data_IF_271846108306
#
_entry.id   IF_271846108306
#
_cell.length_a   1.000
_cell.length_b   1.000
_cell.length_c   1.000
_cell.angle_alpha   90.00
_cell.angle_beta   90.00
_cell.angle_gamma   90.00
#
_symmetry.space_group_name_H-M   'P 1'
#
loop_
_entity.id
_entity.type
_entity.pdbx_description
1 polymer ?
#
# COMPACT_ATOMS: atom_id res chain seq x y z
N UNK A 1 -8.30 -25.09 -19.82
CA UNK A 1 -7.09 -25.21 -19.72
C UNK A 1 -7.39 -25.12 -18.00
N UNK A 2 -7.49 -26.24 -17.38
CA UNK A 2 -7.17 -26.99 -16.01
C UNK A 2 -6.69 -26.00 -15.01
N UNK A 3 -6.94 -25.01 -14.73
CA UNK A 3 -5.87 -24.57 -13.15
C UNK A 3 -5.36 -25.46 -12.52
N UNK A 4 -3.87 -25.03 -12.39
CA UNK A 4 -2.84 -25.54 -11.97
C UNK A 4 -3.61 -25.33 -10.05
N UNK A 5 -3.61 -26.20 -9.27
CA UNK A 5 -4.37 -25.88 -8.33
C UNK A 5 -2.84 -24.99 -7.75
N UNK A 6 -3.45 -23.98 -6.72
CA UNK A 6 -2.10 -23.01 -6.22
C UNK A 6 -1.06 -23.95 -5.19
N UNK A 7 -0.35 -22.91 -5.15
CA UNK A 7 0.72 -24.08 -3.93
C UNK A 7 -0.13 -24.65 -2.43
N UNK A 8 -0.02 -26.01 -2.27
CA UNK A 8 -0.84 -26.31 -0.95
C UNK A 8 -0.31 -25.05 0.36
N UNK A 9 0.66 -24.86 0.12
CA UNK A 9 0.96 -23.78 1.00
C UNK A 9 0.72 -22.20 1.25
N UNK A 10 -0.20 -21.94 0.05
CA UNK A 10 -0.85 -20.13 -0.53
C UNK A 10 -1.96 -20.65 0.54
N UNK A 11 -1.76 -19.89 1.53
CA UNK A 11 -3.87 -20.02 2.33
C UNK A 11 -4.77 -19.01 1.46
N UNK A 12 -5.55 -19.71 1.26
CA UNK A 12 -7.02 -19.30 0.61
C UNK A 12 -7.28 -17.86 0.89
N UNK A 13 -7.52 -17.16 1.79
CA UNK A 13 -7.68 -15.86 2.56
C UNK A 13 -6.73 -15.10 2.00
N UNK A 14 -5.44 -15.38 1.54
CA UNK A 14 -4.42 -14.42 0.90
C UNK A 14 -4.51 -14.55 -0.71
N UNK A 15 -5.81 -14.68 -1.41
CA UNK A 15 -6.09 -14.91 -2.85
C UNK A 15 -6.57 -13.86 -3.37
N UNK A 16 -7.56 -13.48 -2.03
CA UNK A 16 -9.19 -13.00 -2.10
C UNK A 16 -8.23 -11.67 -2.25
N UNK A 17 -8.56 -10.89 -3.38
CA UNK A 17 -8.66 -9.49 -3.85
C UNK A 17 -9.88 -8.76 -3.07
N UNK A 18 -9.44 -7.82 -1.96
CA UNK A 18 -9.71 -6.91 -1.21
C UNK A 18 -11.06 -5.51 -2.33
N UNK A 19 -12.09 -5.64 -2.34
CA UNK A 19 -13.18 -5.29 -2.50
C UNK A 19 -13.74 -3.78 -1.92
N UNK A 20 -13.62 -2.58 -2.22
CA UNK A 20 -14.22 -1.88 -1.67
C UNK A 20 -14.87 -0.61 -2.20
N UNK A 21 -15.59 -0.19 -1.38
CA UNK A 21 -17.10 1.49 -1.74
C UNK A 21 -16.80 1.99 -1.08
N UNK A 22 -17.37 3.55 -1.76
CA UNK A 22 -17.20 4.45 -0.96
C UNK A 22 -19.01 5.85 -1.04
N UNK A 23 -19.06 6.62 -0.33
CA UNK A 23 -19.78 7.59 -0.32
C UNK A 23 -20.15 8.30 -1.99
N UNK A 24 -20.26 7.21 -2.83
CA UNK A 24 -20.14 8.27 -4.47
C UNK A 24 -20.84 9.78 -4.88
N UNK A 25 -22.17 9.46 -3.95
CA UNK A 25 -22.67 10.86 -3.77
C UNK A 25 -22.05 12.13 -3.36
N UNK A 26 -21.70 11.88 -2.66
CA UNK A 26 -20.39 13.06 -1.39
C UNK A 26 -19.12 12.55 -2.36
N UNK A 27 -18.48 11.95 -2.62
CA UNK A 27 -17.06 12.08 -3.73
C UNK A 27 -17.51 12.35 -5.04
N UNK A 28 -18.35 12.47 -5.62
CA UNK A 28 -18.81 13.54 -6.91
C UNK A 28 -19.46 15.32 -6.78
N UNK A 29 -19.90 15.73 -5.35
CA UNK A 29 -19.17 16.80 -4.93
C UNK A 29 -18.25 17.17 -4.63
N UNK A 30 -16.96 16.85 -4.52
CA UNK A 30 -15.65 16.78 -4.52
C UNK A 30 -15.41 18.51 -5.69
N UNK A 31 -15.55 19.87 -4.96
CA UNK A 31 -15.16 20.74 -5.95
C UNK A 31 -13.58 20.79 -6.38
N UNK A 32 -13.15 20.86 -7.62
CA UNK A 32 -11.77 20.94 -8.42
C UNK A 32 -11.58 22.68 -8.42
N UNK A 33 -12.48 23.26 -8.16
CA UNK A 33 -11.84 24.54 -8.14
C UNK A 33 -10.35 25.08 -7.72
N UNK A 34 -10.49 24.63 -6.62
CA UNK A 34 -9.38 25.30 -5.87
C UNK A 34 -7.79 24.40 -6.30
N UNK A 35 -8.24 23.40 -6.92
CA UNK A 35 -7.40 22.43 -7.15
C UNK A 35 -7.69 22.31 -9.02
N UNK A 36 -8.27 22.94 -9.57
CA UNK A 36 -7.95 22.79 -10.92
C UNK A 36 -7.12 22.83 -11.67
N UNK A 37 -6.05 23.21 -11.72
CA UNK A 37 -5.11 23.30 -12.41
C UNK A 37 -3.80 22.14 -11.93
N UNK A 38 -4.00 21.11 -10.46
CA UNK A 38 -2.85 20.59 -10.21
C UNK A 38 -4.27 19.43 -11.05
N UNK A 39 -5.14 19.21 -10.84
CA UNK A 39 -5.83 18.26 -11.27
C UNK A 39 -5.74 18.06 -12.58
N UNK A 40 -5.53 19.18 -13.54
CA UNK A 40 -5.53 19.28 -15.35
C UNK A 40 -4.06 18.46 -15.19
N UNK A 41 -3.19 19.03 -14.61
CA UNK A 41 -1.45 18.48 -14.83
C UNK A 41 -1.46 17.19 -14.69
N UNK A 42 -2.01 16.34 -13.59
CA UNK A 42 -2.32 15.00 -13.03
C UNK A 42 -3.23 14.36 -13.93
N UNK A 43 -4.15 14.27 -14.87
CA UNK A 43 -4.73 14.17 -15.16
C UNK A 43 -3.98 13.88 -16.76
N UNK A 44 -3.20 15.13 -17.53
CA UNK A 44 -2.54 15.10 -18.47
C UNK A 44 -1.43 13.66 -18.06
N UNK A 45 -0.22 14.41 -17.11
CA UNK A 45 0.45 12.81 -16.80
C UNK A 45 -0.28 11.21 -17.15
N UNK A 46 -1.11 11.36 -16.37
CA UNK A 46 -1.55 9.74 -16.38
C UNK A 46 -2.37 9.75 -17.27
N UNK A 47 -2.54 10.43 -18.43
CA UNK A 47 -2.68 9.99 -19.80
C UNK A 47 -1.34 10.43 -20.80
N UNK A 48 -0.55 10.59 -20.68
CA UNK A 48 0.65 10.49 -21.17
C UNK A 48 1.33 9.48 -20.78
N UNK A 49 1.23 8.51 -20.02
CA UNK A 49 1.33 7.05 -19.80
C UNK A 49 2.76 6.87 -20.09
N UNK A 50 3.69 7.06 -19.52
CA UNK A 50 5.07 7.27 -19.47
C UNK A 50 5.69 6.09 -19.45
N UNK A 51 4.92 4.96 -18.33
CA UNK A 51 5.31 3.89 -17.84
C UNK A 51 4.77 2.71 -19.05
N UNK A 52 4.05 2.90 -19.71
CA UNK A 52 3.46 2.12 -21.08
C UNK A 52 4.35 0.76 -21.72
N UNK A 53 6.10 1.48 -21.76
CA UNK A 53 6.76 0.10 -22.38
C UNK A 53 7.80 -0.31 -20.98
N UNK A 54 7.20 0.06 -19.81
CA UNK A 54 8.22 -0.62 -19.40
C UNK A 54 8.30 -1.89 -18.37
N UNK A 55 6.67 -2.13 -18.73
CA UNK A 55 5.74 -3.26 -18.25
C UNK A 55 5.92 -4.11 -19.61
N UNK A 56 6.84 -4.11 -20.18
CA UNK A 56 7.05 -5.09 -21.71
C UNK A 56 6.42 -6.64 -21.06
N UNK A 57 5.69 -7.38 -21.96
CA UNK A 57 4.74 -8.01 -22.28
C UNK A 57 5.77 -9.33 -22.29
N UNK A 58 6.83 -9.18 -23.26
CA UNK A 58 8.05 -10.26 -23.49
C UNK A 58 9.66 -10.22 -22.73
N UNK A 59 9.17 -9.59 -21.43
CA UNK A 59 10.69 -9.30 -20.93
C UNK A 59 10.81 -10.71 -19.92
N UNK A 60 11.29 -11.00 -20.16
CA UNK A 60 11.81 -12.58 -19.12
C UNK A 60 11.72 -12.62 -17.88
N UNK A 61 10.53 -13.16 -17.14
CA UNK A 61 10.36 -13.14 -15.72
C UNK A 61 10.94 -14.38 -15.13
N UNK A 62 11.29 -15.60 -15.85
CA UNK A 62 11.59 -16.97 -15.51
C UNK A 62 13.01 -16.99 -15.08
N UNK A 63 13.90 -15.95 -14.91
CA UNK A 63 15.36 -16.15 -14.22
C UNK A 63 15.43 -16.02 -13.18
N UNK A 64 14.91 -16.55 -11.92
CA UNK A 64 15.04 -16.75 -10.93
C UNK A 64 16.99 -17.40 -10.30
N UNK A 65 17.45 -16.44 -9.52
CA UNK A 65 18.13 -17.33 -9.12
C UNK A 65 18.42 -18.56 -7.90
N UNK A 66 19.33 -19.73 -7.88
CA UNK A 66 18.64 -20.16 -7.54
C UNK A 66 18.99 -20.35 -5.74
N UNK A 67 17.40 -20.52 -5.31
CA UNK A 67 16.57 -20.16 -4.07
C UNK A 67 16.80 -21.97 -3.56
N UNK A 68 16.75 -21.65 -2.50
CA UNK A 68 16.29 -22.94 -1.61
C UNK A 68 14.74 -22.96 -1.14
N UNK A 69 13.78 -23.90 -0.80
CA UNK A 69 12.65 -24.43 -0.93
C UNK A 69 11.81 -23.38 -0.61
N UNK A 70 12.34 -23.14 1.02
CA UNK A 70 12.32 -22.13 2.24
C UNK A 70 12.39 -20.50 1.52
N UNK A 71 13.14 -19.96 0.97
CA UNK A 71 13.75 -19.14 0.29
C UNK A 71 12.58 -18.85 -1.42
N UNK A 72 12.28 -19.94 -1.99
CA UNK A 72 11.57 -19.69 -3.28
C UNK A 72 9.98 -20.04 -2.73
N UNK A 73 9.70 -20.42 -1.31
CA UNK A 73 8.25 -19.90 -0.29
C UNK A 73 7.75 -18.34 -0.01
N UNK A 74 8.63 -18.20 0.29
CA UNK A 74 8.63 -16.67 0.92
C UNK A 74 8.67 -15.12 -0.29
N UNK A 75 9.69 -16.06 -1.65
CA UNK A 75 9.41 -15.11 -2.74
C UNK A 75 7.89 -15.43 -3.32
N UNK A 76 7.43 -16.26 -3.45
CA UNK A 76 6.17 -17.07 -4.04
C UNK A 76 5.22 -16.17 -3.09
N UNK A 77 5.28 -16.40 -1.64
CA UNK A 77 4.11 -15.70 -0.83
C UNK A 77 4.35 -13.96 -1.24
N UNK A 78 5.22 -13.36 -1.14
CA UNK A 78 5.65 -12.15 -1.64
C UNK A 78 5.02 -11.81 -2.90
N UNK A 79 4.84 -11.97 -4.19
CA UNK A 79 4.50 -11.91 -5.28
C UNK A 79 3.11 -12.06 -5.33
N UNK A 80 2.46 -13.28 -4.51
CA UNK A 80 0.64 -13.64 -4.46
C UNK A 80 -0.11 -12.72 -3.73
N UNK A 81 0.98 -12.43 -2.73
CA UNK A 81 0.34 -10.73 -1.72
C UNK A 81 0.23 -9.67 -2.44
N UNK A 82 1.63 -9.01 -3.01
CA UNK A 82 1.54 -7.86 -3.85
C UNK A 82 0.33 -8.10 -5.26
N UNK A 83 0.92 -9.08 -5.77
CA UNK A 83 -0.34 -9.59 -6.65
C UNK A 83 -1.87 -8.86 -6.67
N UNK A 84 -2.49 -10.06 -5.21
CA UNK A 84 -3.83 -9.36 -4.91
C UNK A 84 -4.10 -8.07 -4.24
N UNK A 85 -2.97 -7.16 -3.89
CA UNK A 85 -3.06 -5.76 -3.57
C UNK A 85 -3.40 -5.18 -4.54
N UNK A 86 -2.90 -4.91 -5.45
CA UNK A 86 -3.22 -4.20 -6.90
C UNK A 86 -3.67 -4.68 -7.56
N UNK A 87 -4.75 -6.11 -7.38
CA UNK A 87 -5.43 -6.04 -8.38
C UNK A 87 -6.87 -5.78 -7.72
N UNK A 88 -6.58 -5.41 -6.00
CA UNK A 88 -7.80 -4.68 -5.17
C UNK A 88 -7.92 -3.30 -5.74
N UNK A 89 -6.27 -2.76 -5.63
CA UNK A 89 -6.45 -1.49 -6.24
C UNK A 89 -6.96 -1.09 -7.38
N UNK A 90 -6.68 -2.08 -8.54
CA UNK A 90 -7.46 -1.97 -9.58
C UNK A 90 -9.36 -2.29 -9.77
N UNK A 91 -9.71 -2.95 -8.64
CA UNK A 91 -11.45 -3.27 -8.90
C UNK A 91 -11.67 -1.70 -8.13
N UNK A 92 -11.10 -1.38 -6.54
CA UNK A 92 -12.02 -0.05 -6.41
C UNK A 92 -11.60 1.22 -6.94
N UNK A 93 -10.51 1.46 -8.31
CA UNK A 93 -10.73 2.42 -8.77
C UNK A 93 -11.22 2.28 -10.29
N UNK A 94 -11.44 1.42 -10.58
CA UNK A 94 -12.69 0.90 -11.82
C UNK A 94 -14.04 0.80 -10.99
N UNK A 95 -14.17 0.19 -10.07
CA UNK A 95 -15.82 0.86 -9.53
C UNK A 95 -16.06 2.57 -9.13
N UNK A 96 -14.94 3.34 -8.59
CA UNK A 96 -14.82 4.68 -8.37
C UNK A 96 -15.73 5.30 -9.84
N UNK A 97 -14.41 5.08 -10.84
CA UNK A 97 -14.58 5.22 -11.98
C UNK A 97 -15.98 5.04 -12.64
N UNK A 98 -16.22 3.92 -12.68
CA UNK A 98 -17.70 3.82 -13.33
C UNK A 98 -18.91 4.82 -13.08
N UNK A 99 -18.67 4.61 -11.26
CA UNK A 99 -19.92 5.55 -10.74
C UNK A 99 -19.57 6.64 -10.85
N UNK A 100 -18.42 7.50 -10.45
CA UNK A 100 -18.22 8.86 -10.50
C UNK A 100 -18.71 9.43 -12.04
N UNK A 101 -18.46 8.64 -13.27
CA UNK A 101 -19.21 8.95 -14.70
C UNK A 101 -20.50 8.94 -14.31
N UNK A 102 -21.28 8.41 -13.65
CA UNK A 102 -22.55 7.68 -14.07
C UNK A 102 -23.55 8.84 -12.62
N UNK A 103 -23.12 9.48 -12.03
CA UNK A 103 -23.08 10.59 -10.95
C UNK A 103 -22.65 11.68 -11.69
N UNK A 104 -22.54 11.97 -13.36
CA UNK A 104 -22.30 13.26 -14.05
C UNK A 104 -20.83 13.86 -13.53
N UNK A 105 -20.29 13.06 -13.31
CA UNK A 105 -18.65 13.55 -12.86
C UNK A 105 -17.25 12.61 -13.74
N UNK A 106 -17.37 12.83 -15.14
CA UNK A 106 -16.91 12.24 -16.05
C UNK A 106 -15.60 12.40 -16.03
N UNK A 107 -14.72 13.25 -15.79
CA UNK A 107 -13.50 13.99 -15.15
C UNK A 107 -12.90 13.10 -13.95
N UNK A 108 -13.47 13.49 -12.92
CA UNK A 108 -12.42 12.71 -11.74
C UNK A 108 -12.91 10.83 -12.07
N UNK A 109 -14.41 10.62 -13.14
CA UNK A 109 -14.38 8.87 -13.53
C UNK A 109 -13.14 8.51 -14.59
N UNK A 110 -12.49 9.53 -15.26
CA UNK A 110 -11.54 9.33 -16.34
C UNK A 110 -10.38 9.60 -15.85
N UNK A 111 -9.88 10.00 -14.37
CA UNK A 111 -8.75 9.90 -13.82
C UNK A 111 -8.43 8.48 -12.67
N UNK A 112 -10.11 8.53 -12.23
CA UNK A 112 -9.80 6.48 -11.69
C UNK A 112 -9.86 5.63 -12.90
N UNK A 113 -10.13 5.55 -14.14
CA UNK A 113 -10.04 4.71 -14.55
C UNK A 113 -8.50 4.40 -15.13
N UNK A 114 -7.71 5.91 -15.57
CA UNK A 114 -6.48 5.53 -15.58
C UNK A 114 -5.49 4.85 -14.64
N UNK A 115 -5.70 5.62 -13.41
CA UNK A 115 -5.44 4.54 -12.16
C UNK A 115 -5.34 3.27 -12.55
N UNK A 116 -6.77 3.14 -12.65
CA UNK A 116 -7.52 1.19 -12.64
C UNK A 116 -6.51 0.85 -13.87
N UNK A 117 -6.24 1.18 -15.00
CA UNK A 117 -5.36 0.75 -15.86
C UNK A 117 -3.58 0.21 -15.26
N UNK A 118 -3.00 1.31 -14.45
CA UNK A 118 -2.11 1.34 -14.11
C UNK A 118 -2.10 -0.46 -12.63
N UNK A 119 -2.88 0.02 -11.98
CA UNK A 119 -3.05 -1.64 -11.25
C UNK A 119 -3.26 -2.62 -11.91
N UNK A 120 -4.41 -2.83 -13.02
CA UNK A 120 -4.14 -3.68 -13.90
C UNK A 120 -3.01 -3.97 -14.39
N UNK A 121 -2.24 -3.21 -14.86
CA UNK A 121 -0.50 -3.62 -15.27
C UNK A 121 -0.01 -4.29 -14.17
N UNK A 122 -0.01 -3.45 -13.15
CA UNK A 122 0.91 -4.03 -11.97
C UNK A 122 0.42 -5.53 -11.56
N UNK A 123 -0.79 -5.77 -11.68
CA UNK A 123 -1.29 -7.07 -10.96
C UNK A 123 -1.13 -7.93 -12.14
N UNK A 124 -0.68 -7.79 -13.29
CA UNK A 124 -1.13 -8.55 -14.27
C UNK A 124 0.99 -8.80 -14.84
N UNK A 125 1.48 -8.05 -13.88
CA UNK A 125 3.13 -8.26 -14.52
C UNK A 125 3.52 -9.02 -12.92
N UNK A 126 2.86 -8.69 -11.78
CA UNK A 126 2.87 -10.12 -10.97
C UNK A 126 2.48 -11.18 -11.35
N UNK A 127 1.80 -11.37 -11.49
CA UNK A 127 0.56 -12.80 -12.17
C UNK A 127 1.85 -13.34 -13.49
N UNK A 128 1.95 -12.78 -13.88
CA UNK A 128 3.39 -12.79 -15.17
C UNK A 128 4.10 -14.17 -14.67
N UNK A 129 4.79 -12.68 -13.58
CA UNK A 129 6.20 -13.61 -12.45
C UNK A 129 5.94 -15.36 -11.94
N UNK A 130 4.16 -14.85 -10.95
CA UNK A 130 3.67 -16.20 -10.72
C UNK A 130 3.97 -17.62 -11.54
N UNK A 131 3.20 -16.85 -12.47
CA UNK A 131 2.93 -17.79 -13.95
C UNK A 131 4.24 -18.63 -14.19
N UNK A 132 5.66 -18.03 -13.79
CA UNK A 132 6.99 -18.75 -14.75
C UNK A 132 7.17 -19.15 -13.50
N UNK A 133 6.47 -19.16 -11.93
CA UNK A 133 6.78 -20.20 -10.69
C UNK A 133 5.72 -20.99 -11.08
N UNK A 134 4.61 -21.28 -12.36
CA UNK A 134 3.83 -22.40 -11.81
C UNK A 134 2.86 -22.36 -11.48
N UNK A 135 2.96 -21.07 -10.78
CA UNK A 135 1.48 -20.56 -10.03
C UNK A 135 0.71 -19.57 -10.89
N UNK A 136 -1.25 -20.15 -11.11
CA UNK A 136 -1.67 -18.85 -11.69
C UNK A 136 -2.68 -18.84 -11.10
N UNK A 137 -2.80 -16.96 -10.86
CA UNK A 137 -4.27 -16.89 -10.06
C UNK A 137 -4.96 -16.43 -11.42
N UNK A 138 -6.34 -17.11 -11.11
CA UNK A 138 -7.07 -16.29 -11.89
C UNK A 138 -7.94 -15.41 -11.02
N UNK A 139 -7.15 -14.29 -11.27
CA UNK A 139 -7.87 -12.45 -11.13
C UNK A 139 -9.08 -12.34 -10.84
N UNK A 140 -9.87 -12.58 -12.45
CA UNK A 140 -11.01 -12.30 -12.90
C UNK A 140 -12.55 -13.23 -12.28
N UNK A 141 -11.96 -14.35 -11.70
CA UNK A 141 -12.70 -15.52 -11.02
C UNK A 141 -12.96 -15.01 -9.79
N UNK A 142 -11.51 -14.13 -9.31
CA UNK A 142 -11.86 -14.20 -7.61
C UNK A 142 -12.14 -12.92 -7.62
N UNK A 143 -12.35 -11.98 -8.60
CA UNK A 143 -13.25 -10.84 -8.33
C UNK A 143 -14.34 -10.95 -8.45
N UNK A 144 -15.55 -12.37 -8.87
CA UNK A 144 -16.84 -12.16 -8.68
C UNK A 144 -17.71 -13.20 -7.35
N UNK A 145 -16.34 -13.33 -6.43
CA UNK A 145 -17.04 -13.92 -5.20
C UNK A 145 -17.01 -13.35 -3.90
N UNK A 146 -17.44 -11.73 -4.00
CA UNK A 146 -16.56 -11.34 -3.20
C UNK A 146 -17.74 -10.06 -2.31
N UNK A 147 -18.14 -10.05 -1.04
CA UNK A 147 -18.66 -8.80 -0.36
C UNK A 147 -17.97 -7.82 -0.58
N UNK A 148 -18.61 -7.05 -1.39
CA UNK A 148 -18.57 -4.96 -1.53
C UNK A 148 -18.13 -4.93 -0.03
N UNK A 149 -17.35 -4.20 0.29
CA UNK A 149 -16.76 -3.65 1.86
C UNK A 149 -17.40 -2.05 1.45
N UNK A 150 -17.77 -1.35 2.17
CA UNK A 150 -18.51 0.12 2.34
C UNK A 150 -17.38 0.89 3.60
N UNK A 151 -16.92 1.64 3.05
CA UNK A 151 -16.32 2.75 3.87
C UNK A 151 -17.01 4.31 3.13
N UNK A 152 -16.91 5.36 4.68
CA UNK A 152 -16.81 6.45 4.51
C UNK A 152 -15.48 7.37 3.51
N UNK A 153 -16.13 8.14 2.46
CA UNK A 153 -15.33 8.83 1.48
C UNK A 153 -13.95 9.32 2.36
N UNK A 154 -13.61 9.96 3.42
CA UNK A 154 -12.84 10.23 3.80
C UNK A 154 -12.10 8.96 4.92
N UNK A 155 -11.96 8.13 4.85
CA UNK A 155 -11.72 6.58 5.01
C UNK A 155 -10.94 6.23 3.97
N UNK A 156 -11.64 5.99 2.90
CA UNK A 156 -10.82 6.04 1.31
C UNK A 156 -9.92 6.85 0.89
N UNK A 157 -10.41 8.06 1.13
CA UNK A 157 -8.83 9.47 0.66
C UNK A 157 -7.96 9.17 1.57
N UNK A 158 -7.52 8.57 2.77
CA UNK A 158 -6.48 8.61 3.83
C UNK A 158 -5.97 7.82 3.51
N UNK A 159 -6.56 5.95 3.51
CA UNK A 159 -6.21 4.68 3.44
C UNK A 159 -5.46 4.56 2.85
N UNK A 160 -5.85 5.44 1.21
CA UNK A 160 -5.33 4.83 -0.24
C UNK A 160 -4.07 5.92 -0.56
N UNK A 161 -4.57 7.40 0.04
CA UNK A 161 -2.97 8.15 0.13
C UNK A 161 -1.98 7.37 0.73
N UNK A 162 -2.54 6.18 2.04
CA UNK A 162 -1.23 5.66 2.50
C UNK A 162 -0.65 4.88 1.99
N UNK A 163 -1.28 3.97 1.58
CA UNK A 163 -1.42 2.93 0.53
C UNK A 163 -0.59 3.01 -0.33
N UNK A 164 -0.83 4.14 -1.49
CA UNK A 164 0.56 4.53 -2.52
C UNK A 164 1.59 4.86 -2.13
N UNK A 165 1.54 6.11 -0.78
CA UNK A 165 3.02 6.16 -0.27
C UNK A 165 3.45 5.35 0.37
N UNK A 166 3.15 4.33 1.10
CA UNK A 166 3.45 3.07 1.67
C UNK A 166 4.58 1.90 0.53
N UNK A 167 3.63 2.11 -0.37
CA UNK A 167 3.75 1.07 -1.57
C UNK A 167 5.08 1.73 -2.57
N UNK A 168 5.35 2.80 -2.75
CA UNK A 168 6.45 3.67 -3.50
C UNK A 168 7.56 4.03 -2.34
N UNK A 169 7.57 3.85 -0.87
CA UNK A 169 8.94 3.51 -0.43
C UNK A 169 9.21 1.83 -0.39
N UNK A 170 8.05 1.21 -0.23
CA UNK A 170 8.84 -0.07 -0.09
C UNK A 170 9.39 -0.31 -1.64
N UNK A 171 8.84 -0.22 -2.21
CA UNK A 171 9.28 -0.66 -3.78
C UNK A 171 10.43 0.04 -4.08
N UNK A 172 10.56 1.50 -3.73
CA UNK A 172 12.33 2.24 -4.04
C UNK A 172 12.94 1.52 -3.30
N UNK A 173 12.89 1.62 -2.30
CA UNK A 173 13.60 1.51 -1.47
C UNK A 173 14.85 -0.46 -1.48
N UNK A 174 13.70 -1.17 -2.09
CA UNK A 174 14.26 -2.28 -2.48
C UNK A 174 15.15 -2.47 -3.62
N UNK A 175 14.50 -1.61 -4.53
CA UNK A 175 15.75 -0.88 -6.12
C UNK A 175 16.40 -0.55 -5.02
N UNK A 176 17.29 0.54 -4.70
CA UNK A 176 18.10 1.59 -4.00
C UNK A 176 18.95 0.25 -3.57
N UNK A 177 18.56 -0.66 -2.81
CA UNK A 177 18.82 -1.56 -2.16
C UNK A 177 19.65 -2.76 -3.09
N UNK A 178 18.66 -3.01 -4.43
CA UNK A 178 19.17 -4.30 -5.29
C UNK A 178 20.59 -3.05 -6.18
N UNK A 179 20.21 -2.10 -6.51
CA UNK A 179 21.50 -0.85 -6.96
C UNK A 179 22.50 -0.92 -6.87
N UNK A 180 21.93 -0.99 -5.58
CA UNK A 180 23.49 -0.94 -4.84
C UNK A 180 24.23 -2.01 -3.93
N UNK A 181 23.72 -3.21 -4.47
CA UNK A 181 24.11 -4.94 -4.39
C UNK A 181 23.54 -5.62 -5.29
N UNK A 182 23.88 -5.80 -6.71
CA UNK A 182 23.49 -6.60 -7.79
C UNK A 182 23.61 -7.95 -7.59
N UNK A 183 24.54 -8.55 -6.44
CA UNK A 183 24.29 -9.78 -6.02
C UNK A 183 23.09 -10.14 -5.29
N UNK A 184 22.79 -9.29 -4.87
CA UNK A 184 21.26 -9.89 -3.94
C UNK A 184 19.96 -9.88 -4.51
N UNK A 185 20.48 -9.40 -6.13
CA UNK A 185 18.87 -9.60 -7.07
C UNK A 185 18.53 -10.92 -7.54
N UNK A 186 17.52 -11.66 -6.70
CA UNK A 186 17.33 -12.82 -6.95
C UNK A 186 16.10 -12.83 -8.49
N UNK A 187 15.69 -11.89 -9.17
CA UNK A 187 14.57 -12.22 -9.99
C UNK A 187 14.63 -10.44 -10.61
N UNK A 188 14.43 -11.06 -11.96
CA UNK A 188 14.03 -9.81 -13.02
C UNK A 188 13.28 -8.66 -12.36
N UNK A 189 12.73 -9.50 -11.95
CA UNK A 189 11.18 -8.87 -11.48
C UNK A 189 11.70 -7.20 -10.86
N UNK A 190 12.66 -7.19 -9.95
CA UNK A 190 12.91 -6.22 -9.27
C UNK A 190 13.42 -5.07 -10.05
N UNK A 191 14.00 -5.29 -11.44
CA UNK A 191 14.77 -4.26 -12.43
C UNK A 191 13.54 -3.25 -12.63
N UNK A 192 11.71 -3.58 -12.76
CA UNK A 192 11.09 -2.72 -13.03
C UNK A 192 10.57 -1.82 -11.71
N UNK A 193 10.99 -1.84 -10.57
CA UNK A 193 10.57 -1.09 -9.27
C UNK A 193 10.78 0.24 -9.47
N UNK A 194 11.48 0.63 -10.34
CA UNK A 194 11.44 2.23 -10.31
C UNK A 194 10.51 3.08 -10.92
N UNK A 195 10.69 2.45 -12.32
CA UNK A 195 8.94 3.11 -13.10
C UNK A 195 7.74 2.54 -12.32
N UNK A 196 7.81 1.41 -11.78
CA UNK A 196 6.27 1.40 -10.86
C UNK A 196 6.56 2.29 -9.81
N UNK A 197 7.44 2.57 -9.02
CA UNK A 197 7.46 3.74 -7.91
C UNK A 197 6.73 4.98 -8.58
N UNK A 198 6.62 5.53 -9.96
CA UNK A 198 6.77 6.51 -10.26
C UNK A 198 5.10 6.27 -10.48
N UNK A 199 4.24 5.24 -10.31
CA UNK A 199 2.95 4.99 -11.12
C UNK A 199 1.98 5.37 -9.40
N UNK A 200 3.20 4.52 -8.41
CA UNK A 200 2.59 5.02 -7.40
C UNK A 200 2.83 6.25 -6.77
N UNK A 201 4.01 6.52 -6.97
CA UNK A 201 4.11 8.37 -6.13
C UNK A 201 2.87 8.98 -7.00
N UNK A 202 2.27 8.83 -8.31
CA UNK A 202 1.26 9.62 -9.39
C UNK A 202 -0.04 9.43 -8.43
N UNK A 203 -0.37 8.15 -8.75
CA UNK A 203 -1.78 7.92 -7.35
C UNK A 203 -1.19 8.37 -6.01
N UNK A 204 -0.57 8.19 -5.27
CA UNK A 204 -0.56 9.00 -4.13
C UNK A 204 -0.36 10.65 -4.22
N UNK A 205 -0.24 11.17 -5.23
CA UNK A 205 -0.41 12.83 -5.39
C UNK A 205 -1.35 12.89 -5.96
N UNK A 206 -2.38 12.41 -6.99
CA UNK A 206 -3.99 12.46 -6.93
C UNK A 206 -4.79 12.25 -5.76
N UNK A 207 -4.40 11.37 -4.43
CA UNK A 207 -5.58 11.35 -3.50
C UNK A 207 -4.78 12.66 -2.58
N UNK A 208 -3.14 13.05 -2.62
CA UNK A 208 -3.31 14.11 -2.02
C UNK A 208 -4.12 15.69 -2.13
N UNK A 209 -4.17 15.39 -3.85
CA UNK A 209 -5.09 16.09 -4.33
C UNK A 209 -6.19 16.54 -4.03
N UNK A 210 -7.15 14.89 -3.71
CA UNK A 210 -8.64 15.28 -3.49
C UNK A 210 -8.49 15.38 -1.86
N UNK A 211 -7.48 15.01 -0.78
CA UNK A 211 -7.94 15.47 0.25
C UNK A 211 -8.09 17.36 0.60
N UNK A 212 -6.92 17.66 -0.56
CA UNK A 212 -7.22 19.32 -0.37
C UNK A 212 -8.44 19.87 -0.85
N UNK A 213 -9.34 18.89 -1.54
CA UNK A 213 -10.25 19.40 -1.94
C UNK A 213 -11.39 19.29 -1.25
N UNK A 214 -11.49 18.57 0.35
CA UNK A 214 -11.61 18.81 1.39
C UNK A 214 -11.29 19.13 3.05
N UNK A 215 -11.16 20.49 2.51
CA UNK A 215 -10.57 20.85 3.84
C UNK A 215 -11.10 20.68 5.21
N UNK A 216 -12.14 20.17 5.61
CA UNK A 216 -12.69 19.96 6.66
C UNK A 216 -12.29 18.85 7.17
N UNK A 217 -11.64 18.08 6.48
CA UNK A 217 -11.01 16.83 6.77
C UNK A 217 -9.58 16.80 7.10
N UNK A 218 -9.26 17.87 7.16
CA UNK A 218 -7.34 18.53 7.53
C UNK A 218 -7.81 19.68 8.76
N UNK A 219 -8.99 19.75 9.00
CA UNK A 219 -9.37 20.96 10.14
C UNK A 219 -8.95 20.58 11.41
N UNK A 220 -8.97 21.24 12.75
CA UNK A 220 -9.50 20.83 13.78
C UNK A 220 -9.18 19.25 14.74
N UNK A 221 -9.01 18.63 15.47
CA UNK A 221 -9.79 17.78 16.42
C UNK A 221 -9.78 16.11 14.87
N UNK A 222 -10.68 16.88 14.35
CA UNK A 222 -10.83 15.75 13.42
C UNK A 222 -10.04 15.33 12.18
N UNK A 223 -9.34 16.40 11.93
CA UNK A 223 -8.11 15.92 11.29
C UNK A 223 -6.84 15.33 11.93
N UNK A 224 -6.89 16.01 13.36
CA UNK A 224 -5.72 15.31 13.88
C UNK A 224 -6.28 13.83 14.29
N UNK A 225 -7.68 12.89 14.66
CA UNK A 225 -7.88 12.32 15.13
C UNK A 225 -7.07 10.99 13.53
N UNK A 226 -8.06 11.36 12.43
CA UNK A 226 -7.85 10.81 11.30
C UNK A 226 -6.64 10.49 10.77
N UNK A 227 -5.73 11.80 11.04
CA UNK A 227 -3.99 11.71 10.95
C UNK A 227 -3.57 10.42 11.62
N UNK A 228 -4.07 10.50 13.40
CA UNK A 228 -3.65 9.56 14.04
C UNK A 228 -3.86 8.55 13.68
N UNK A 229 -5.39 7.69 13.27
CA UNK A 229 -5.70 6.49 13.34
C UNK A 229 -5.02 5.99 12.13
N UNK A 230 -5.47 6.63 11.01
CA UNK A 230 -4.87 6.01 9.98
C UNK A 230 -3.28 6.41 9.45
N UNK A 231 -2.02 6.66 10.02
CA UNK A 231 -0.88 6.78 10.36
C UNK A 231 -0.74 5.51 10.99
N UNK A 232 -0.86 5.57 12.06
CA UNK A 232 -0.80 4.28 13.18
C UNK A 232 -1.37 3.18 12.44
N UNK A 233 -2.55 3.03 11.99
CA UNK A 233 -3.14 1.26 11.38
C UNK A 233 -1.90 1.14 10.47
N UNK A 234 -1.93 1.93 9.51
CA UNK A 234 -1.01 1.40 8.24
C UNK A 234 0.67 1.26 8.90
N UNK A 235 1.10 1.66 9.50
CA UNK A 235 2.39 1.74 10.08
C UNK A 235 2.57 -0.06 11.03
N UNK A 236 1.47 0.16 11.85
CA UNK A 236 1.26 -1.49 12.50
C UNK A 236 1.17 -2.19 11.26
N UNK A 237 0.23 -2.26 10.22
CA UNK A 237 -0.22 -3.46 9.10
C UNK A 237 1.54 -3.42 8.71
N UNK A 238 1.74 -2.38 7.98
CA UNK A 238 3.23 -2.59 7.35
C UNK A 238 4.31 -3.58 8.02
N UNK A 239 4.38 -3.01 9.53
CA UNK A 239 5.26 -3.67 10.49
C UNK A 239 5.76 -5.40 10.86
N UNK A 240 3.93 -5.43 11.14
CA UNK A 240 3.39 -7.01 11.13
C UNK A 240 3.55 -7.61 9.65
N UNK A 241 3.65 -6.91 8.67
CA UNK A 241 3.67 -7.36 7.07
C UNK A 241 5.34 -8.14 6.94
N UNK A 242 5.40 -6.50 7.27
CA UNK A 242 7.14 -6.98 7.19
C UNK A 242 7.95 -7.93 8.17
N UNK A 243 6.92 -8.08 9.62
CA UNK A 243 8.22 -9.10 10.07
C UNK A 243 7.14 -10.76 9.83
N UNK A 244 6.11 -11.09 9.35
CA UNK A 244 6.11 -11.87 8.73
C UNK A 244 6.45 -12.47 7.59
N UNK A 245 6.81 -11.47 6.86
CA UNK A 245 7.71 -11.83 5.41
C UNK A 245 9.36 -11.35 5.54
N UNK A 246 9.91 -11.67 6.78
CA UNK A 246 10.87 -11.58 7.05
C UNK A 246 12.06 -12.19 6.55
N UNK A 247 11.96 -13.36 6.22
CA UNK A 247 12.47 -14.26 4.88
C UNK A 247 12.81 -13.34 3.82
N UNK A 248 11.51 -12.97 3.05
CA UNK A 248 11.51 -12.26 1.87
C UNK A 248 12.95 -11.26 1.60
N UNK A 249 12.76 -10.70 2.47
CA UNK A 249 13.48 -9.50 2.75
C UNK A 249 15.57 -9.87 2.77
N UNK A 250 15.26 -11.17 3.80
CA UNK A 250 16.55 -11.51 3.91
C UNK A 250 17.51 -12.29 2.63
N UNK A 251 16.42 -12.80 1.99
CA UNK A 251 16.44 -13.58 0.51
C UNK A 251 17.50 -12.04 -0.37
N UNK A 252 17.09 -10.92 0.05
CA UNK A 252 17.65 -9.84 -0.63
C UNK A 252 18.37 -8.82 -0.10
N UNK A 253 19.46 -9.68 0.84
CA UNK A 253 20.25 -8.88 1.90
C UNK A 253 19.93 -8.17 2.49
N UNK A 254 18.71 -7.94 3.22
CA UNK A 254 18.00 -6.82 3.84
C UNK A 254 17.60 -6.99 5.20
N UNK A 255 17.98 -6.23 6.15
CA UNK A 255 17.70 -6.24 7.65
C UNK A 255 15.82 -6.05 7.46
N UNK A 256 15.52 -7.22 7.90
CA UNK A 256 13.81 -6.39 8.22
C UNK A 256 13.50 -5.51 8.95
N UNK A 257 13.83 -5.21 9.77
CA UNK A 257 13.41 -4.45 10.90
C UNK A 257 14.00 -3.06 10.82
N UNK A 258 14.94 -2.77 10.12
CA UNK A 258 15.49 -1.56 9.63
C UNK A 258 14.81 -1.07 8.40
N UNK A 259 14.79 -1.78 7.18
CA UNK A 259 13.71 -1.89 6.33
C UNK A 259 12.47 -1.43 6.39
N UNK A 260 11.70 -2.22 7.65
CA UNK A 260 10.38 -1.38 7.71
C UNK A 260 10.41 -0.09 8.73
N UNK A 261 11.68 0.35 9.63
CA UNK A 261 11.56 1.60 10.03
C UNK A 261 12.02 3.20 9.29
N UNK A 262 12.76 2.55 8.28
CA UNK A 262 13.23 3.25 6.94
C UNK A 262 11.68 3.49 6.17
N UNK A 263 10.86 2.76 5.30
CA UNK A 263 9.97 2.68 4.78
C UNK A 263 8.72 3.84 6.10
N UNK A 264 8.42 3.21 6.97
CA UNK A 264 7.50 4.16 8.06
C UNK A 264 8.30 5.80 8.36
N UNK A 265 9.65 5.84 8.33
CA UNK A 265 9.99 7.52 8.87
C UNK A 265 9.72 8.06 7.09
N UNK A 266 10.14 7.56 5.85
CA UNK A 266 9.99 7.94 4.74
C UNK A 266 8.61 8.18 4.52
N UNK A 267 7.77 7.59 4.55
CA UNK A 267 6.01 7.70 4.50
C UNK A 267 5.60 8.48 5.55
N UNK A 268 6.14 8.43 7.12
CA UNK A 268 5.35 9.65 7.39
C UNK A 268 5.96 11.32 7.06
N UNK A 269 7.33 11.12 6.17
CA UNK A 269 7.71 12.70 6.30
C UNK A 269 7.41 13.05 4.75
N UNK A 270 6.73 11.97 3.72
CA UNK A 270 5.49 12.25 2.64
C UNK A 270 4.51 12.87 3.36
N UNK A 271 3.65 12.14 4.18
CA UNK A 271 2.56 12.16 4.49
C UNK A 271 2.31 13.69 5.61
N UNK A 272 3.44 14.02 5.89
CA UNK A 272 3.53 15.36 6.57
C UNK A 272 2.52 17.24 5.37
N UNK A 273 3.09 16.04 4.27
CA UNK A 273 2.67 17.36 3.06
C UNK A 273 1.47 17.29 2.75
N UNK A 274 0.48 16.26 2.99
CA UNK A 274 -0.99 15.88 2.79
C UNK A 274 -1.62 16.11 4.17
N UNK A 275 -1.22 15.58 5.19
CA UNK A 275 -1.83 15.80 6.81
C UNK A 275 -1.57 16.60 7.81
N UNK A 276 -2.35 17.20 8.37
CA UNK A 276 -2.30 18.29 9.44
C UNK A 276 -1.78 17.74 10.73
N UNK A 277 -1.33 16.57 10.57
CA UNK A 277 -0.04 15.78 12.08
C UNK A 277 0.38 14.43 11.60
N UNK A 278 1.61 14.63 11.57
CA UNK A 278 2.01 13.27 11.78
C UNK A 278 2.80 12.84 13.15
N UNK A 279 3.31 11.47 12.98
CA UNK A 279 3.94 11.12 14.62
C UNK A 279 5.48 11.49 14.41
N UNK A 280 5.82 11.99 15.83
CA UNK A 280 7.33 11.98 16.03
C UNK A 280 8.33 11.20 15.57
N UNK A 281 8.60 11.10 14.84
CA UNK A 281 9.52 9.47 14.38
C UNK A 281 10.79 9.81 14.52
N UNK A 282 11.84 11.29 14.66
CA UNK A 282 12.52 11.34 15.07
C UNK A 282 12.82 10.89 16.51
N UNK A 283 12.18 11.12 17.34
CA UNK A 283 11.63 10.32 18.99
C UNK A 283 12.13 8.72 18.75
N UNK A 284 13.27 8.03 19.34
CA UNK A 284 13.24 6.97 19.00
C UNK A 284 12.15 5.91 19.97
N UNK A 285 11.20 6.66 20.68
CA UNK A 285 10.24 5.89 21.39
C UNK A 285 9.12 5.10 20.39
N UNK A 286 8.70 5.94 19.46
CA UNK A 286 7.80 5.37 18.38
C UNK A 286 8.47 3.68 17.90
N UNK A 287 9.75 4.07 17.42
CA UNK A 287 10.04 2.84 16.55
C UNK A 287 10.48 1.73 17.99
N UNK A 288 10.98 2.03 18.95
CA UNK A 288 11.08 1.15 20.17
C UNK A 288 9.87 0.21 20.53
N UNK A 289 8.81 1.15 20.47
CA UNK A 289 7.31 0.59 20.83
C UNK A 289 6.95 -0.71 19.96
N UNK A 290 7.41 0.11 18.59
CA UNK A 290 7.10 -1.26 17.28
C UNK A 290 7.73 -2.22 17.45
N UNK A 291 9.36 -2.17 17.98
CA UNK A 291 10.28 -3.65 17.90
C UNK A 291 9.62 -3.91 19.07
N UNK A 292 8.80 -3.49 20.31
CA UNK A 292 8.35 -4.28 20.87
C UNK A 292 7.05 -4.72 20.78
N UNK A 293 6.11 -4.41 19.93
CA UNK A 293 5.11 -4.46 19.20
C UNK A 293 5.35 -6.29 18.70
N UNK A 294 5.81 -6.09 17.32
CA UNK A 294 6.71 -6.90 16.40
C UNK A 294 6.84 -8.20 17.42
N UNK A 295 8.01 -8.13 18.23
CA UNK A 295 8.57 -8.91 18.93
C UNK A 295 7.60 -9.64 20.08
N UNK A 296 6.41 -8.90 20.60
CA UNK A 296 5.44 -9.35 20.98
C UNK A 296 4.14 -10.72 20.41
N UNK A 297 3.98 -9.91 18.91
CA UNK A 297 3.59 -10.70 18.22
C UNK A 297 4.37 -12.31 17.38
N UNK A 298 5.46 -11.88 17.42
CA UNK A 298 5.88 -13.50 17.17
C UNK A 298 6.15 -14.28 18.53
N UNK A 299 6.24 -14.33 19.65
CA UNK A 299 5.78 -14.69 21.03
C UNK A 299 4.18 -15.40 20.83
N UNK A 300 3.74 -14.49 20.49
CA UNK A 300 1.83 -14.94 20.53
C UNK A 300 1.62 -15.76 19.82
N UNK A 301 2.46 -16.19 18.60
CA UNK A 301 2.39 -17.22 17.38
C UNK A 301 2.92 -18.59 17.56
N UNK A 302 3.52 -18.33 18.81
CA UNK A 302 4.12 -19.99 19.66
C UNK A 302 3.43 -20.07 21.21
N UNK A 303 2.83 -18.91 21.34
CA UNK A 303 2.45 -19.16 22.62
C UNK A 303 0.97 -19.93 22.81
N UNK A 304 0.97 -20.28 24.10
CA UNK A 304 -0.22 -21.35 24.21
C UNK A 304 -0.83 -20.91 26.04
N UNK A 305 -1.82 -21.52 26.15
CA UNK A 305 -2.97 -21.21 27.73
C UNK A 305 -2.43 -19.99 28.37
N UNK A 306 -2.45 -19.60 29.81
CA UNK A 306 -2.22 -18.64 30.16
C UNK A 306 -1.16 -17.57 29.79
N UNK A 307 0.05 -18.09 29.37
CA UNK A 307 1.30 -17.42 28.35
C UNK A 307 0.70 -16.52 27.42
N UNK A 308 -0.48 -17.20 26.75
CA UNK A 308 -1.26 -16.28 25.28
C UNK A 308 -2.06 -15.53 25.95
N UNK A 309 -2.48 -15.33 26.91
CA UNK A 309 -3.44 -14.48 27.48
C UNK A 309 -2.36 -13.31 28.10
N UNK A 310 -1.35 -13.38 28.70
CA UNK A 310 -0.78 -12.08 28.99
C UNK A 310 0.31 -11.94 27.67
N UNK A 311 0.56 -12.23 27.12
CA UNK A 311 0.95 -11.83 25.46
C UNK A 311 -0.02 -10.95 24.83
N UNK A 312 -1.08 -11.54 24.99
CA UNK A 312 -2.53 -11.02 24.75
C UNK A 312 -2.54 -9.60 25.22
N UNK A 313 -2.63 -9.48 26.57
CA UNK A 313 -2.60 -7.84 27.45
C UNK A 313 -1.78 -7.25 26.93
N UNK A 314 -0.63 -7.96 26.95
CA UNK A 314 0.58 -6.74 26.72
C UNK A 314 1.11 -6.31 25.15
N UNK A 315 0.30 -7.02 24.32
CA UNK A 315 0.38 -6.49 22.78
C UNK A 315 -0.67 -5.83 23.04
N UNK A 316 -2.13 -5.38 23.08
CA UNK A 316 -3.03 -4.43 23.69
C UNK A 316 -2.49 -3.45 24.37
N UNK A 317 -1.65 -3.22 25.28
CA UNK A 317 -1.09 -2.24 26.57
C UNK A 317 -0.11 -1.51 25.02
N UNK A 318 0.67 -1.88 24.82
CA UNK A 318 1.84 -1.63 23.73
C UNK A 318 1.30 -1.05 21.99
N UNK A 319 0.33 -1.43 21.87
CA UNK A 319 -0.71 -1.49 21.05
C UNK A 319 -1.29 0.59 21.28
N UNK A 320 -2.02 0.75 22.40
CA UNK A 320 -2.43 1.66 23.27
C UNK A 320 -1.18 2.75 23.34
N UNK A 321 -0.07 2.17 23.91
CA UNK A 321 1.08 3.19 24.03
C UNK A 321 1.48 3.54 22.87
N UNK A 322 1.65 3.15 21.38
CA UNK A 322 2.04 3.47 20.23
C UNK A 322 1.06 4.49 19.79
N UNK A 323 -0.35 3.86 19.84
CA UNK A 323 -1.54 4.75 19.09
C UNK A 323 -1.20 6.43 20.05
N UNK A 324 -1.15 6.34 21.18
CA UNK A 324 -1.08 7.45 22.46
C UNK A 324 0.40 8.46 22.07
N UNK A 325 1.46 7.86 21.15
CA UNK A 325 2.41 8.76 21.10
C UNK A 325 2.66 10.04 20.13
N UNK A 326 3.33 11.11 20.77
CA UNK A 326 3.06 12.48 20.62
C UNK A 326 3.20 12.65 18.63
N UNK A 327 2.19 13.55 18.32
CA UNK A 327 2.21 13.83 17.13
C UNK A 327 2.66 15.68 16.72
N UNK A 328 2.78 16.27 15.94
CA UNK A 328 3.70 16.98 15.44
C UNK A 328 2.68 17.85 14.68
N UNK A 329 2.35 19.00 14.60
CA UNK A 329 1.90 19.97 13.05
C UNK A 329 2.33 19.95 11.98
N UNK A 330 1.90 19.67 11.35
CA UNK A 330 2.77 19.81 9.90
C UNK A 330 2.11 21.40 8.94
N UNK A 331 2.96 21.84 7.82
CA UNK A 331 2.55 23.23 7.62
C UNK A 331 1.30 22.87 6.72
N UNK A 332 1.01 21.36 5.89
CA UNK A 332 -0.54 21.11 5.68
C UNK A 332 -1.51 21.77 6.77
N UNK A 333 -1.12 21.16 8.08
CA UNK A 333 -2.21 21.71 9.23
C UNK A 333 -2.29 23.22 9.67
N UNK A 334 -1.15 23.74 9.17
CA UNK A 334 -1.10 25.46 9.27
C UNK A 334 -2.14 26.18 8.09
N UNK A 335 -1.66 26.24 6.95
CA UNK A 335 -2.39 26.51 5.64
C UNK A 335 -4.79 26.17 6.24
N UNK A 336 -4.24 25.06 7.16
CA UNK A 336 -6.29 24.95 7.53
C UNK A 336 -6.86 25.77 8.27
N UNK A 337 -5.60 26.34 9.23
CA UNK A 337 -5.72 27.13 10.18
C UNK A 337 -5.88 28.71 9.53
N UNK A 338 -5.73 28.78 8.51
CA UNK A 338 -5.67 30.52 7.91
C UNK A 338 -6.82 30.77 6.95
N UNK A 339 -7.44 29.37 6.67
CA UNK A 339 -8.32 29.70 5.58
C UNK A 339 -9.75 29.27 6.28
#
# INVERSE_FOLDING_TARGET
MTATPAAPHLREDLLTPRFYTTEIEKAARTSLEDQRHTFEAMLGEMQADYNREHFDRKAPLDRLRDLSPEEKEAYESYLVRSCVSEFSGFLLFKELSRRLKQAGRPELGELFQLMARDEARHAGFLNRALVAEGIAIDLPTLSTKRPITWFPLSWVLYSVYLSEKIGYWRYILIDRHLKANPGNNVAPLFDFFEPWCQDENRHGDIFNMLIRCWPQLRRGIRGKLLSRFFLWSVFLTHSLTVCERGNFYRILGMDPALFDAEVMRQTNRTASRAFPWVFDMESSTYLSLRDRIVDTFRQLKQAKGLQKLGLKLRFAGLLLRQFSQPMRATQAGAEGVLA
#
